data_IF_140012429591
#
_entry.id   IF_140012429591
#
_cell.length_a   1.000
_cell.length_b   1.000
_cell.length_c   1.000
_cell.angle_alpha   90.00
_cell.angle_beta   90.00
_cell.angle_gamma   90.00
#
_symmetry.space_group_name_H-M   'P 1'
#
loop_
_entity.id
_entity.type
_entity.pdbx_description
1 polymer ?
#
# COMPACT_ATOMS: atom_id res chain seq x y z
N UNK A 1 11.93 -21.80 -22.66
CA UNK A 1 12.58 -20.51 -22.36
C UNK A 1 11.54 -19.91 -21.12
N UNK A 2 12.44 -19.86 -19.70
CA UNK A 2 11.35 -19.49 -19.10
C UNK A 2 11.33 -17.65 -18.70
N UNK A 3 10.65 -16.99 -19.34
CA UNK A 3 10.15 -15.69 -19.01
C UNK A 3 10.14 -15.42 -17.42
N UNK A 4 10.88 -14.57 -16.95
CA UNK A 4 11.60 -14.18 -16.08
C UNK A 4 10.31 -13.58 -15.74
N UNK A 5 9.68 -13.74 -14.34
CA UNK A 5 8.44 -13.41 -13.69
C UNK A 5 8.48 -11.80 -13.50
N UNK A 6 7.68 -10.85 -13.75
CA UNK A 6 7.47 -9.63 -14.06
C UNK A 6 7.83 -9.19 -12.96
N UNK A 7 8.10 -9.34 -11.00
CA UNK A 7 8.45 -8.56 -10.29
C UNK A 7 9.94 -9.06 -10.17
N UNK A 8 11.06 -9.82 -11.27
CA UNK A 8 12.04 -10.01 -11.04
C UNK A 8 13.02 -8.88 -12.21
N UNK A 9 12.05 -8.19 -12.87
CA UNK A 9 12.33 -7.34 -13.75
C UNK A 9 12.77 -5.79 -13.30
N UNK A 10 13.58 -5.54 -13.78
CA UNK A 10 13.54 -3.65 -13.44
C UNK A 10 12.34 -3.05 -13.28
N UNK A 11 11.98 -1.99 -12.24
CA UNK A 11 11.36 -1.43 -12.70
C UNK A 11 11.03 -0.42 -13.69
N UNK A 12 10.54 -0.29 -14.58
CA UNK A 12 10.36 0.70 -15.62
C UNK A 12 11.16 2.20 -15.40
N UNK A 13 11.91 2.74 -16.16
CA UNK A 13 11.88 3.82 -15.75
C UNK A 13 10.97 5.11 -16.10
N UNK A 14 10.92 6.34 -15.04
CA UNK A 14 10.21 7.64 -15.70
C UNK A 14 10.09 7.91 -17.16
N UNK A 15 9.69 8.01 -17.99
CA UNK A 15 9.40 8.58 -19.16
C UNK A 15 9.77 10.28 -19.08
N UNK A 16 11.06 10.50 -19.96
CA UNK A 16 11.37 12.45 -19.66
C UNK A 16 10.41 12.90 -20.50
N UNK A 17 10.27 12.18 -21.50
CA UNK A 17 9.64 12.83 -22.91
C UNK A 17 7.95 13.33 -22.45
N UNK A 18 7.36 12.27 -21.80
CA UNK A 18 6.12 12.26 -21.44
C UNK A 18 5.99 13.77 -19.63
N UNK A 19 7.23 13.58 -18.96
CA UNK A 19 7.07 14.39 -18.32
C UNK A 19 7.42 15.62 -18.57
N UNK A 20 8.37 16.24 -19.74
CA UNK A 20 8.73 17.40 -20.71
C UNK A 20 7.22 18.00 -21.39
N UNK A 21 6.72 17.13 -21.81
CA UNK A 21 5.16 16.79 -22.39
C UNK A 21 4.01 17.98 -21.44
N UNK A 22 4.22 17.41 -20.36
CA UNK A 22 3.19 17.54 -19.33
C UNK A 22 3.91 19.16 -18.74
N UNK A 23 5.08 19.08 -18.55
CA UNK A 23 5.89 20.35 -17.89
C UNK A 23 5.34 21.47 -18.98
N UNK A 24 5.69 21.80 -20.29
CA UNK A 24 4.59 22.38 -21.47
C UNK A 24 4.03 22.82 -21.18
N UNK A 25 2.75 21.91 -21.19
CA UNK A 25 1.50 22.02 -20.43
C UNK A 25 0.87 22.91 -19.72
N UNK A 26 1.69 22.75 -18.68
CA UNK A 26 1.62 22.91 -17.58
C UNK A 26 1.83 24.87 -17.51
N UNK A 27 2.64 25.27 -18.78
CA UNK A 27 2.89 26.60 -18.44
C UNK A 27 1.69 27.25 -19.75
N UNK A 28 0.78 26.75 -20.29
CA UNK A 28 -0.34 27.02 -21.00
C UNK A 28 -1.32 27.11 -20.83
N UNK A 29 -1.71 26.32 -19.70
CA UNK A 29 -2.98 26.66 -18.84
C UNK A 29 -3.26 28.04 -18.19
N UNK A 30 -4.80 28.25 -18.32
CA UNK A 30 -5.45 29.33 -17.54
C UNK A 30 -5.14 29.10 -16.35
N UNK A 31 -3.75 29.67 -16.12
CA UNK A 31 -3.51 29.83 -14.73
C UNK A 31 -1.96 30.57 -14.15
N UNK A 32 -1.77 31.55 -13.80
CA UNK A 32 -1.01 32.17 -13.39
C UNK A 32 0.34 30.53 -12.65
N UNK A 33 1.53 30.75 -13.71
CA UNK A 33 2.35 29.82 -14.11
C UNK A 33 2.81 29.47 -12.53
N UNK A 34 2.98 28.44 -11.67
CA UNK A 34 3.38 27.56 -10.57
C UNK A 34 2.52 28.38 -9.49
N UNK A 35 1.39 28.79 -9.44
CA UNK A 35 0.05 28.72 -9.06
C UNK A 35 -0.61 27.81 -8.09
N UNK A 36 -0.81 26.52 -8.58
CA UNK A 36 -1.34 25.49 -7.83
C UNK A 36 -0.36 24.55 -7.19
N UNK A 37 1.47 25.22 -7.08
CA UNK A 37 2.02 24.81 -6.23
C UNK A 37 2.62 23.13 -6.60
N UNK A 38 2.10 22.39 -5.58
CA UNK A 38 2.45 21.02 -5.59
C UNK A 38 1.47 19.84 -6.53
N UNK A 39 0.21 20.58 -6.83
CA UNK A 39 -0.64 19.85 -7.59
C UNK A 39 0.08 19.70 -9.22
N UNK A 40 0.82 20.87 -9.69
CA UNK A 40 1.38 20.94 -11.23
C UNK A 40 2.18 19.72 -11.09
N UNK A 41 3.08 19.47 -10.07
CA UNK A 41 4.44 18.61 -9.56
C UNK A 41 3.80 17.51 -10.10
N UNK A 42 2.60 17.24 -9.02
CA UNK A 42 2.34 15.56 -9.22
C UNK A 42 1.87 15.14 -10.34
N UNK A 43 1.03 16.50 -11.42
CA UNK A 43 0.68 15.75 -12.51
C UNK A 43 1.91 15.55 -13.83
N UNK A 44 2.62 16.14 -13.21
CA UNK A 44 3.99 16.47 -14.24
C UNK A 44 4.64 14.62 -13.59
N UNK A 45 4.70 14.05 -12.71
CA UNK A 45 5.26 13.05 -11.97
C UNK A 45 4.34 11.75 -12.16
N UNK A 46 3.23 11.81 -12.59
CA UNK A 46 2.19 11.18 -12.96
C UNK A 46 2.16 10.59 -14.88
N UNK A 47 2.71 11.59 -15.30
CA UNK A 47 2.57 11.49 -16.53
C UNK A 47 3.90 10.80 -16.88
N UNK A 48 5.14 11.35 -16.56
CA UNK A 48 6.45 10.21 -16.25
C UNK A 48 6.35 9.28 -16.43
N UNK A 49 5.36 8.69 -15.03
CA UNK A 49 4.94 7.04 -14.29
C UNK A 49 4.26 6.31 -15.68
N UNK A 50 3.19 7.14 -15.86
CA UNK A 50 2.18 6.73 -16.96
C UNK A 50 2.33 6.84 -18.38
N UNK A 51 3.51 7.59 -18.72
CA UNK A 51 3.98 7.57 -20.43
C UNK A 51 3.07 8.34 -21.21
N UNK A 52 2.68 9.55 -20.43
CA UNK A 52 1.63 9.78 -21.01
C UNK A 52 1.42 12.05 -20.83
N UNK A 53 1.19 12.73 -21.37
CA UNK A 53 1.30 13.92 -21.38
C UNK A 53 -0.40 14.11 -20.24
N UNK A 54 -0.95 13.56 -20.68
CA UNK A 54 -2.60 13.70 -19.79
C UNK A 54 -2.67 12.47 -19.11
N UNK A 55 -1.94 12.64 -17.27
CA UNK A 55 -2.05 11.25 -16.51
C UNK A 55 -3.59 11.28 -16.03
N UNK A 56 -4.04 10.07 -15.52
CA UNK A 56 -5.32 9.74 -14.99
C UNK A 56 -5.18 8.64 -13.69
N UNK A 57 -6.46 8.80 -12.93
CA UNK A 57 -6.19 8.24 -11.95
C UNK A 57 -7.34 7.33 -11.74
N UNK A 58 -7.42 6.56 -12.16
CA UNK A 58 -9.03 5.96 -12.60
C UNK A 58 -9.13 4.45 -11.55
N UNK A 59 -8.01 3.98 -11.15
CA UNK A 59 -8.17 2.81 -10.86
C UNK A 59 -7.15 2.76 -9.08
N UNK A 60 -7.71 3.23 -8.12
CA UNK A 60 -6.42 3.10 -6.88
C UNK A 60 -7.34 1.89 -6.25
N UNK A 61 -5.86 1.42 -5.79
CA UNK A 61 -5.69 -0.01 -5.23
C UNK A 61 -5.22 0.17 -3.67
N UNK A 62 -5.60 -0.11 -2.36
CA UNK A 62 -4.92 0.02 -1.23
C UNK A 62 -4.57 -1.23 -0.84
N UNK A 63 -3.50 -1.90 -0.84
CA UNK A 63 -3.02 -3.15 -0.02
C UNK A 63 -2.72 -3.05 1.45
N UNK A 64 -3.54 -3.81 2.37
CA UNK A 64 -3.29 -3.60 3.86
C UNK A 64 -2.26 -5.36 3.90
N UNK A 65 -0.83 -4.90 4.40
CA UNK A 65 -0.59 -6.56 4.77
C UNK A 65 -0.36 -6.28 5.95
N UNK A 66 -1.53 -7.11 6.80
CA UNK A 66 -0.99 -7.64 8.42
C UNK A 66 0.24 -8.89 8.68
N UNK A 67 0.87 -8.48 9.63
CA UNK A 67 1.47 -9.37 10.26
C UNK A 67 2.12 -9.36 11.37
N UNK A 68 2.12 -10.39 12.37
CA UNK A 68 2.67 -10.11 13.68
C UNK A 68 4.45 -10.36 13.60
N UNK A 69 4.84 -9.65 14.78
CA UNK A 69 6.25 -9.48 14.97
C UNK A 69 6.41 -9.98 15.96
N UNK A 70 7.76 -11.45 16.32
CA UNK A 70 7.78 -12.37 17.32
C UNK A 70 8.51 -11.04 18.64
N UNK A 71 9.18 -9.91 18.17
CA UNK A 71 9.98 -8.96 19.03
C UNK A 71 8.88 -8.26 20.13
N UNK A 72 7.37 -8.33 19.87
CA UNK A 72 6.42 -7.90 20.60
C UNK A 72 6.00 -8.94 21.62
N UNK A 73 6.57 -9.91 21.63
CA UNK A 73 6.66 -10.52 23.18
C UNK A 73 7.72 -10.35 24.28
N UNK A 74 8.48 -8.91 23.63
CA UNK A 74 9.16 -8.21 25.03
C UNK A 74 8.68 -7.13 25.40
N UNK A 75 7.60 -6.66 25.05
CA UNK A 75 6.63 -5.57 25.80
C UNK A 75 7.35 -4.66 24.85
N UNK A 76 7.74 -4.09 23.96
CA UNK A 76 8.01 -3.76 22.93
C UNK A 76 6.96 -2.83 21.87
N UNK A 77 5.74 -2.88 22.18
CA UNK A 77 4.21 -2.89 21.47
C UNK A 77 3.47 -2.00 22.71
N UNK A 78 3.00 -0.90 22.13
CA UNK A 78 1.71 -0.28 22.69
C UNK A 78 1.07 -0.72 23.11
N UNK A 79 0.44 -1.90 22.33
CA UNK A 79 -0.66 -2.29 22.14
C UNK A 79 -0.38 -4.07 21.66
N UNK A 80 -1.46 -5.47 23.16
CA UNK A 80 -1.10 -6.64 23.04
C UNK A 80 -0.97 -7.28 21.13
N UNK A 81 0.01 -7.93 20.90
CA UNK A 81 -0.16 -8.91 19.50
C UNK A 81 -1.97 -9.15 19.22
N UNK A 82 -2.48 -9.54 19.81
CA UNK A 82 -4.04 -9.97 19.63
C UNK A 82 -4.45 -8.88 19.00
N UNK A 83 -4.17 -7.51 18.77
CA UNK A 83 -4.86 -6.72 18.27
C UNK A 83 -4.79 -6.77 16.64
N UNK A 84 -3.66 -7.35 16.64
CA UNK A 84 -3.79 -7.38 14.69
C UNK A 84 -4.77 -8.14 14.12
N UNK A 85 -5.04 -9.41 15.05
CA UNK A 85 -6.00 -10.07 14.30
C UNK A 85 -7.79 -9.20 14.25
N UNK A 86 -7.67 -8.43 15.33
CA UNK A 86 -8.90 -7.92 15.75
C UNK A 86 -8.92 -6.31 14.53
N UNK A 87 -7.56 -5.98 14.50
CA UNK A 87 -7.88 -4.88 13.14
C UNK A 87 -8.22 -5.83 12.03
N UNK A 88 -7.62 -6.89 11.40
CA UNK A 88 -8.40 -7.56 10.30
C UNK A 88 -9.57 -7.80 10.35
N UNK A 89 -10.11 -7.73 11.33
CA UNK A 89 -11.90 -8.03 11.07
C UNK A 89 -12.47 -6.66 10.96
N UNK A 90 -11.81 -5.53 11.71
CA UNK A 90 -12.26 -4.04 11.66
C UNK A 90 -11.94 -3.59 10.13
N UNK A 91 -11.24 -3.91 9.62
CA UNK A 91 -10.55 -3.79 7.90
C UNK A 91 -11.44 -3.72 7.29
N UNK A 92 -12.32 -5.21 7.13
CA UNK A 92 -13.16 -5.83 6.58
C UNK A 92 -14.24 -5.70 6.67
N UNK A 93 -14.81 -5.53 8.00
CA UNK A 93 -16.28 -4.37 8.56
C UNK A 93 -16.16 -3.10 8.08
N UNK A 94 -14.96 -2.72 7.42
CA UNK A 94 -15.25 -0.85 7.08
C UNK A 94 -15.09 -0.09 8.23
N UNK A 95 -15.05 -0.70 9.79
CA UNK A 95 -14.72 0.16 10.75
C UNK A 95 -13.59 0.94 10.96
N UNK A 96 -12.93 0.50 10.25
CA UNK A 96 -10.62 1.22 10.30
C UNK A 96 -11.10 2.68 9.30
N UNK A 97 -10.40 3.61 9.83
CA UNK A 97 -10.14 4.81 9.35
C UNK A 97 -9.34 4.77 7.30
N UNK A 98 -8.65 3.44 7.46
CA UNK A 98 -8.45 3.39 5.93
C UNK A 98 -9.25 2.63 5.18
N UNK A 99 -10.41 2.00 5.60
CA UNK A 99 -11.65 1.44 4.60
C UNK A 99 -12.36 2.55 4.53
N UNK A 100 -12.70 3.61 5.62
CA UNK A 100 -13.23 4.33 5.16
C UNK A 100 -12.67 5.55 4.16
N UNK A 101 -11.78 6.14 4.18
CA UNK A 101 -10.99 6.59 2.67
C UNK A 101 -11.17 5.84 1.79
N UNK A 102 -10.94 4.47 1.36
CA UNK A 102 -10.88 3.72 0.57
C UNK A 102 -12.17 3.78 0.06
N UNK A 103 -13.34 3.83 0.57
CA UNK A 103 -14.83 3.65 0.12
C UNK A 103 -14.59 5.06 -0.59
N UNK A 104 -14.44 6.31 0.13
CA UNK A 104 -14.61 8.43 -0.04
C UNK A 104 -14.06 8.36 -1.13
N UNK A 105 -12.94 7.26 -1.35
CA UNK A 105 -11.95 7.35 -3.00
C UNK A 105 -12.66 6.34 -4.03
N UNK A 106 -13.59 5.65 -4.15
CA UNK A 106 -13.99 4.50 -4.48
C UNK A 106 -12.99 3.60 -4.73
N UNK A 107 -11.67 3.28 -3.74
CA UNK A 107 -10.95 2.51 -3.93
C UNK A 107 -11.08 1.35 -3.63
N UNK A 108 -10.24 0.11 -4.44
CA UNK A 108 -10.32 -1.22 -4.16
C UNK A 108 -9.59 -1.45 -2.96
N UNK A 109 -9.83 -2.29 -2.08
CA UNK A 109 -9.25 -2.46 -0.91
C UNK A 109 -8.78 -3.82 -0.73
N UNK A 110 -7.62 -4.08 -0.22
CA UNK A 110 -7.43 -5.65 -0.15
C UNK A 110 -6.84 -5.86 1.29
N UNK A 111 -7.76 -6.93 2.19
CA UNK A 111 -6.93 -7.45 3.15
C UNK A 111 -5.73 -8.54 2.73
N UNK A 112 -4.55 -8.45 3.69
CA UNK A 112 -3.57 -9.64 3.27
C UNK A 112 -3.41 -9.88 4.69
N UNK A 113 -3.69 -10.79 5.35
CA UNK A 113 -2.61 -11.39 6.46
C UNK A 113 -1.61 -12.59 6.01
N UNK A 114 -0.55 -12.01 6.12
CA UNK A 114 0.93 -12.30 6.02
C UNK A 114 1.21 -13.22 7.42
N UNK A 115 0.55 -13.25 7.96
CA UNK A 115 0.83 -14.12 9.41
C UNK A 115 0.72 -13.21 10.64
N UNK A 116 -0.44 -13.70 11.35
CA UNK A 116 -0.25 -13.34 12.40
C UNK A 116 -0.01 -14.18 13.60
N UNK A 117 0.01 -13.57 15.22
CA UNK A 117 0.74 -14.60 15.46
C UNK A 117 0.21 -15.59 16.55
N UNK A 118 -1.17 -15.54 16.39
CA UNK A 118 -2.37 -16.39 16.65
C UNK A 118 -3.07 -16.74 15.68
N UNK A 119 -3.16 -17.92 15.27
CA UNK A 119 -4.45 -18.45 14.27
C UNK A 119 -5.60 -17.59 14.18
N UNK A 120 -5.92 -17.13 13.55
CA UNK A 120 -7.37 -16.50 13.29
C UNK A 120 -8.33 -17.53 12.47
N UNK A 121 -9.95 -17.64 13.36
CA UNK A 121 -10.80 -18.17 11.98
C UNK A 121 -10.70 -17.31 10.50
N UNK A 122 -11.32 -18.12 9.82
CA UNK A 122 -11.44 -17.60 8.21
C UNK A 122 -12.21 -16.51 8.25
N UNK A 123 -11.66 -15.20 7.88
CA UNK A 123 -12.29 -13.73 7.48
C UNK A 123 -12.65 -13.52 5.92
N UNK A 124 -14.11 -13.67 6.33
CA UNK A 124 -14.20 -13.20 4.77
C UNK A 124 -13.63 -11.58 4.26
N UNK A 125 -12.91 -11.68 3.07
CA UNK A 125 -12.65 -10.33 2.95
C UNK A 125 -11.24 -10.16 3.18
N UNK A 126 -10.39 -11.16 4.32
CA UNK A 126 -9.18 -11.36 4.51
C UNK A 126 -8.89 -12.32 3.42
N UNK A 127 -7.40 -12.31 2.49
CA UNK A 127 -6.70 -12.91 1.97
C UNK A 127 -5.64 -13.49 3.24
N UNK A 128 -5.54 -14.69 3.70
CA UNK A 128 -4.62 -15.69 4.42
C UNK A 128 -3.55 -16.41 3.80
N UNK A 129 -2.68 -15.67 3.58
CA UNK A 129 -1.47 -16.30 3.06
C UNK A 129 -0.82 -16.98 4.50
N UNK A 130 -0.77 -16.45 5.20
CA UNK A 130 -0.02 -16.80 6.54
C UNK A 130 1.75 -17.41 6.39
N UNK A 131 2.48 -16.68 5.77
CA UNK A 131 3.97 -16.85 5.24
C UNK A 131 5.32 -16.86 6.20
N UNK A 132 4.51 -16.62 7.28
CA UNK A 132 5.17 -16.59 8.87
C UNK A 132 4.51 -16.86 9.95
N UNK A 133 4.81 -17.33 10.74
CA UNK A 133 4.18 -16.91 12.20
C UNK A 133 5.39 -15.99 12.86
N UNK A 134 4.90 -14.77 14.02
CA UNK A 134 5.51 -14.38 14.77
C UNK A 134 6.52 -15.06 15.93
N UNK A 135 7.74 -16.01 15.80
CA UNK A 135 8.37 -16.47 16.40
C UNK A 135 9.26 -15.71 17.15
N UNK A 136 8.93 -15.95 18.55
CA UNK A 136 9.89 -15.11 19.73
C UNK A 136 11.39 -14.96 18.99
N UNK A 137 11.98 -13.68 19.10
CA UNK A 137 13.33 -13.42 18.86
C UNK A 137 14.53 -13.86 19.62
N UNK A 138 14.28 -13.87 20.81
CA UNK A 138 14.76 -14.64 22.27
C UNK A 138 14.34 -15.91 22.42
N UNK A 139 14.99 -16.64 22.61
CA UNK A 139 15.13 -18.00 23.15
C UNK A 139 14.48 -17.63 24.43
N UNK A 140 13.42 -18.58 24.66
CA UNK A 140 12.53 -18.64 25.82
C UNK A 140 13.16 -19.05 27.37
N UNK A 141 12.93 -18.34 28.32
CA UNK A 141 13.91 -18.16 29.50
C UNK A 141 13.83 -19.92 30.01
N UNK A 142 15.01 -20.57 29.90
CA UNK A 142 14.91 -21.94 30.78
C UNK A 142 14.22 -21.73 32.23
N UNK A 143 13.36 -22.70 32.41
CA UNK A 143 13.10 -22.45 34.36
C UNK A 143 14.24 -22.44 34.79
#
# INVERSE_FOLDING_TARGET
MSSQAWWQQPAKAIDQAARAQAQARQQVLTKPSGSLGQLEQLAIELAGMQGRELPQVDAVSICVFAGDHGIAAEGVSAYPQAVTGQMLANFVNGGAAISVLARSLGAHMQVIDLGTATALPELAGVKHLTLGGARPILPTPVP
#
